data_IF_756041369977
#
_entry.id   IF_756041369977
#
_cell.length_a   1.000
_cell.length_b   1.000
_cell.length_c   1.000
_cell.angle_alpha   90.00
_cell.angle_beta   90.00
_cell.angle_gamma   90.00
#
_symmetry.space_group_name_H-M   'P 1'
#
loop_
_entity.id
_entity.type
_entity.pdbx_description
1 polymer ?
#
# COMPACT_ATOMS: atom_id res chain seq x y z
N UNK A 1 -12.12 2.35 -18.77
CA UNK A 1 -10.94 2.19 -19.60
C UNK A 1 -10.04 0.96 -19.77
N UNK A 2 -9.95 0.71 -20.90
CA UNK A 2 -9.01 -0.87 -20.81
C UNK A 2 -7.90 -0.30 -21.10
N UNK A 3 -6.58 -0.82 -20.75
CA UNK A 3 -5.34 -0.91 -21.66
C UNK A 3 -4.41 -1.96 -21.47
N UNK A 4 -4.12 -2.56 -22.66
CA UNK A 4 -3.73 -3.68 -22.56
C UNK A 4 -2.27 -3.42 -23.01
N UNK A 5 -0.75 -4.18 -22.37
CA UNK A 5 0.68 -4.44 -22.88
C UNK A 5 1.06 -5.61 -22.72
N UNK A 6 2.23 -6.00 -23.80
CA UNK A 6 2.74 -7.12 -24.07
C UNK A 6 4.49 -6.78 -23.99
N UNK A 7 4.86 -7.58 -23.68
CA UNK A 7 6.22 -7.40 -23.47
C UNK A 7 7.33 -7.79 -25.11
N UNK A 8 7.93 -6.73 -25.17
CA UNK A 8 8.34 -6.98 -27.01
C UNK A 8 9.92 -6.66 -26.68
N UNK A 9 10.70 -7.51 -26.61
CA UNK A 9 12.53 -7.30 -26.22
C UNK A 9 12.78 -7.40 -24.63
N UNK A 10 11.93 -7.87 -23.58
CA UNK A 10 11.78 -7.26 -22.55
C UNK A 10 11.61 -5.72 -22.35
N UNK A 11 10.47 -5.24 -23.13
CA UNK A 11 10.10 -3.89 -22.78
C UNK A 11 8.47 -3.81 -23.42
N UNK A 12 7.89 -3.08 -22.05
CA UNK A 12 6.57 -3.24 -22.44
C UNK A 12 5.97 -2.01 -23.17
N UNK A 13 5.20 -2.86 -24.37
CA UNK A 13 4.70 -2.17 -25.43
C UNK A 13 2.87 -2.18 -25.48
N UNK A 14 2.53 -1.07 -25.73
CA UNK A 14 1.15 -0.79 -25.25
C UNK A 14 0.42 -1.94 -26.92
N UNK A 15 -0.51 -2.48 -26.62
CA UNK A 15 -1.64 -2.80 -27.80
C UNK A 15 -2.71 -2.22 -27.99
N UNK A 16 -2.47 -1.93 -29.25
CA UNK A 16 -3.53 -1.06 -29.89
C UNK A 16 -5.01 -2.15 -30.18
N UNK A 17 -5.71 -1.68 -29.25
CA UNK A 17 -6.95 -2.76 -29.47
C UNK A 17 -7.97 -3.00 -30.37
N UNK A 18 -7.59 -1.77 -31.66
CA UNK A 18 -8.17 -1.68 -32.79
C UNK A 18 -8.57 -3.26 -33.24
N UNK A 19 -9.56 -3.66 -33.22
CA UNK A 19 -10.01 -4.90 -33.70
C UNK A 19 -9.65 -6.26 -34.39
N UNK A 20 -7.42 -6.34 -34.38
CA UNK A 20 -6.91 -7.06 -34.75
C UNK A 20 -6.35 -7.97 -34.13
N UNK A 21 -5.51 -7.39 -32.96
CA UNK A 21 -4.97 -7.62 -31.73
C UNK A 21 -5.88 -7.99 -30.58
N UNK A 22 -5.77 -9.42 -30.01
CA UNK A 22 -6.05 -10.06 -28.85
C UNK A 22 -5.48 -10.16 -27.40
N UNK A 23 -6.40 -9.79 -26.18
CA UNK A 23 -5.72 -9.86 -25.25
C UNK A 23 -4.88 -10.71 -24.81
N UNK A 24 -5.07 -12.10 -25.19
CA UNK A 24 -4.42 -13.52 -25.05
C UNK A 24 -2.77 -13.19 -25.08
N UNK A 25 -2.28 -12.48 -25.94
CA UNK A 25 -0.44 -11.84 -25.74
C UNK A 25 -0.08 -10.86 -24.51
N UNK A 26 -1.41 -10.39 -24.39
CA UNK A 26 -0.79 -9.08 -22.91
C UNK A 26 0.08 -9.89 -22.06
N UNK A 27 0.62 -9.10 -21.42
CA UNK A 27 1.53 -9.80 -20.35
C UNK A 27 0.48 -8.55 -18.67
N UNK A 28 0.11 -7.67 -19.53
CA UNK A 28 -0.62 -6.72 -18.06
C UNK A 28 -1.93 -6.05 -18.73
N UNK A 29 -3.09 -6.51 -18.19
CA UNK A 29 -4.20 -5.56 -18.30
C UNK A 29 -4.44 -4.61 -17.49
N UNK A 30 -4.90 -3.39 -17.51
CA UNK A 30 -5.03 -2.46 -16.68
C UNK A 30 -6.03 -1.38 -17.10
N UNK A 31 -7.12 -1.93 -16.45
CA UNK A 31 -8.68 -1.58 -16.04
C UNK A 31 -8.54 -0.07 -15.17
N UNK A 32 -9.19 0.63 -15.52
CA UNK A 32 -9.44 2.33 -15.18
C UNK A 32 -11.03 2.58 -15.01
N UNK A 33 -11.87 2.49 -13.90
CA UNK A 33 -13.41 2.26 -13.95
C UNK A 33 -13.61 2.05 -15.26
N UNK A 34 -13.70 0.48 -15.37
CA UNK A 34 -14.41 -0.37 -16.47
C UNK A 34 -15.54 -0.42 -16.30
N UNK A 35 -16.21 -0.39 -18.12
CA UNK A 35 -17.84 -0.45 -17.99
C UNK A 35 -17.86 -1.86 -18.41
N UNK A 36 -19.17 -2.44 -18.09
CA UNK A 36 -19.46 -3.71 -18.36
C UNK A 36 -18.88 -4.41 -19.33
N UNK A 37 -19.14 -3.47 -20.25
CA UNK A 37 -18.19 -3.99 -21.76
C UNK A 37 -16.97 -4.53 -22.18
N UNK A 38 -16.07 -3.91 -20.90
CA UNK A 38 -14.27 -3.68 -20.87
C UNK A 38 -14.54 -5.25 -19.81
N UNK A 39 -15.22 -5.57 -19.14
CA UNK A 39 -15.03 -6.47 -17.98
C UNK A 39 -15.28 -7.66 -18.65
N UNK A 40 -16.64 -8.09 -19.93
CA UNK A 40 -17.28 -8.99 -20.25
C UNK A 40 -15.95 -9.27 -21.15
N UNK A 41 -15.30 -8.60 -21.64
CA UNK A 41 -14.46 -8.52 -23.09
C UNK A 41 -13.11 -9.18 -22.08
N UNK A 42 -12.37 -8.60 -20.95
CA UNK A 42 -11.60 -9.66 -20.06
C UNK A 42 -12.24 -10.87 -19.78
N UNK A 43 -13.21 -11.08 -18.87
CA UNK A 43 -13.78 -12.34 -18.99
C UNK A 43 -14.23 -13.60 -20.07
N UNK A 44 -14.49 -12.48 -21.55
CA UNK A 44 -14.55 -13.67 -22.25
C UNK A 44 -12.78 -14.37 -23.16
N UNK A 45 -12.26 -13.29 -23.31
CA UNK A 45 -10.67 -13.21 -23.76
C UNK A 45 -10.23 -13.99 -23.17
N UNK A 46 -9.87 -13.60 -21.33
CA UNK A 46 -9.05 -14.30 -20.99
C UNK A 46 -9.98 -15.34 -20.02
N UNK A 47 -10.76 -15.47 -19.70
CA UNK A 47 -11.45 -16.10 -18.77
C UNK A 47 -11.24 -15.39 -17.46
N UNK A 48 -11.28 -14.21 -16.96
CA UNK A 48 -10.68 -13.91 -15.62
C UNK A 48 -11.51 -13.08 -15.33
N UNK A 49 -12.21 -13.39 -14.07
CA UNK A 49 -13.25 -12.86 -13.16
C UNK A 49 -12.49 -11.56 -12.58
N UNK A 50 -13.16 -10.24 -12.76
CA UNK A 50 -12.45 -8.90 -12.15
C UNK A 50 -13.41 -8.90 -10.62
N UNK A 51 -12.39 -8.05 -9.44
CA UNK A 51 -13.03 -7.92 -8.48
C UNK A 51 -14.39 -6.62 -8.65
N UNK A 52 -15.70 -6.78 -7.43
CA UNK A 52 -16.48 -5.72 -7.98
C UNK A 52 -15.83 -4.58 -7.16
N UNK A 53 -17.17 -3.50 -7.50
CA UNK A 53 -16.35 -2.34 -6.77
C UNK A 53 -16.68 -2.45 -4.82
N UNK A 54 -17.37 -3.37 -4.51
CA UNK A 54 -17.91 -3.75 -2.84
C UNK A 54 -16.65 -4.77 -2.45
N UNK A 55 -15.97 -5.24 -3.63
CA UNK A 55 -14.55 -6.33 -2.79
C UNK A 55 -13.65 -5.25 -2.48
N UNK A 56 -13.25 -3.77 -3.13
CA UNK A 56 -12.60 -3.22 -3.17
C UNK A 56 -12.63 -2.55 -1.60
N UNK A 57 -13.54 -2.29 -0.80
CA UNK A 57 -13.97 -1.43 0.15
C UNK A 57 -13.08 -2.24 1.30
N UNK A 58 -13.50 -3.90 1.33
CA UNK A 58 -13.23 -4.80 2.15
C UNK A 58 -11.61 -4.55 2.75
N UNK A 59 -11.70 -4.34 3.90
CA UNK A 59 -10.18 -4.12 4.84
C UNK A 59 -9.49 -5.02 5.38
N UNK A 60 -9.94 -6.44 4.84
CA UNK A 60 -9.96 -7.59 5.96
C UNK A 60 -9.13 -8.05 5.51
N UNK A 61 -7.70 -8.89 6.11
CA UNK A 61 -6.74 -9.49 5.46
C UNK A 61 -6.90 -10.33 4.68
N UNK A 62 -7.86 -11.27 4.75
CA UNK A 62 -8.56 -12.33 4.05
C UNK A 62 -9.29 -12.11 2.78
N UNK A 63 -10.28 -10.55 2.71
CA UNK A 63 -10.63 -10.02 1.76
C UNK A 63 -9.71 -9.49 0.41
N UNK A 64 -8.09 -8.78 1.12
CA UNK A 64 -7.09 -8.47 0.34
C UNK A 64 -6.42 -9.24 -0.02
N UNK A 65 -5.51 -10.13 0.63
CA UNK A 65 -4.98 -11.16 0.22
C UNK A 65 -5.17 -12.63 0.19
N UNK A 66 -5.36 -13.09 -0.75
CA UNK A 66 -5.71 -14.12 -0.93
C UNK A 66 -5.24 -15.34 -2.41
N UNK A 67 -5.43 -16.36 -2.24
CA UNK A 67 -5.65 -17.53 -3.70
C UNK A 67 -7.04 -18.13 -3.48
N UNK A 68 -7.38 -17.65 -5.51
CA UNK A 68 -8.75 -18.82 -5.45
C UNK A 68 -8.76 -19.72 -6.82
N UNK A 69 -9.13 -19.59 -7.29
CA UNK A 69 -9.46 -20.81 -8.74
C UNK A 69 -9.18 -19.52 -9.90
N UNK A 70 -9.22 -18.00 -9.68
CA UNK A 70 -9.03 -16.92 -10.59
C UNK A 70 -7.77 -16.53 -10.56
N UNK A 71 -7.02 -16.76 -9.38
CA UNK A 71 -5.33 -16.44 -9.41
C UNK A 71 -5.31 -15.76 -8.16
N UNK A 72 -3.62 -15.27 -7.82
CA UNK A 72 -3.15 -14.76 -6.81
C UNK A 72 -3.68 -13.13 -6.56
N UNK A 73 -4.58 -12.68 -5.61
CA UNK A 73 -5.01 -11.49 -5.28
C UNK A 73 -4.43 -10.76 -4.26
N UNK A 74 -4.11 -9.42 -4.83
CA UNK A 74 -3.50 -8.33 -3.77
C UNK A 74 -4.38 -7.24 -4.16
N UNK A 75 -5.16 -6.91 -3.12
CA UNK A 75 -6.24 -5.58 -3.32
C UNK A 75 -4.85 -4.83 -2.35
N UNK A 76 -4.38 -3.27 -2.50
CA UNK A 76 -3.63 -2.63 -1.94
C UNK A 76 -3.87 -1.32 -1.53
N UNK A 77 -3.37 -0.42 -1.15
CA UNK A 77 -3.83 1.41 -1.42
C UNK A 77 -2.47 1.71 -2.23
N UNK A 78 -3.14 2.79 -2.61
CA UNK A 78 -1.87 3.79 -3.26
C UNK A 78 -2.58 5.15 -3.45
N UNK A 79 -1.23 5.84 -2.88
CA UNK A 79 -1.48 7.37 -2.31
C UNK A 79 -1.87 8.08 -3.62
N UNK A 80 -2.79 8.87 -3.29
CA UNK A 80 -2.69 9.62 -4.63
C UNK A 80 -3.42 11.54 -3.92
N UNK A 81 -3.69 12.79 -4.90
CA UNK A 81 -4.05 13.79 -4.24
C UNK A 81 -5.35 14.21 -5.23
N UNK A 82 -6.43 14.36 -4.62
CA UNK A 82 -7.61 14.62 -5.78
C UNK A 82 -7.46 16.10 -6.12
N UNK A 83 -8.94 16.52 -6.87
CA UNK A 83 -8.59 17.71 -7.36
C UNK A 83 -8.23 19.04 -6.70
N UNK A 84 -8.92 18.93 -5.62
CA UNK A 84 -9.10 19.66 -4.29
C UNK A 84 -7.60 19.92 -3.29
N UNK A 85 -6.67 19.06 -3.81
CA UNK A 85 -5.33 19.19 -3.32
C UNK A 85 -5.69 18.17 -1.75
N UNK A 86 -6.37 17.61 -2.09
CA UNK A 86 -6.64 16.45 -0.73
C UNK A 86 -6.08 15.09 -0.79
N UNK A 87 -5.25 14.65 -0.10
CA UNK A 87 -4.68 13.33 0.47
C UNK A 87 -5.73 12.27 0.60
N UNK A 88 -5.42 11.26 -0.61
CA UNK A 88 -6.09 9.96 -0.26
C UNK A 88 -5.52 8.51 -0.55
N UNK A 89 -6.05 7.55 -0.26
CA UNK A 89 -5.87 6.05 -0.45
C UNK A 89 -7.07 5.90 -1.62
N UNK A 90 -6.06 5.16 -2.83
CA UNK A 90 -7.32 4.44 -3.53
C UNK A 90 -7.25 2.80 -3.29
N UNK A 91 -7.70 1.65 -3.22
CA UNK A 91 -7.87 -0.04 -2.99
C UNK A 91 -7.37 0.22 -5.01
N UNK A 92 -6.36 -0.43 -5.34
CA UNK A 92 -6.26 -0.88 -6.42
C UNK A 92 -6.13 -2.56 -6.14
N UNK A 93 -6.97 -3.37 -6.96
CA UNK A 93 -7.00 -4.70 -6.98
C UNK A 93 -5.87 -5.05 -7.92
N UNK A 94 -4.69 -6.11 -7.70
CA UNK A 94 -4.04 -6.71 -8.58
C UNK A 94 -4.78 -8.58 -8.69
N UNK A 95 -4.54 -8.94 -9.62
CA UNK A 95 -4.67 -10.48 -10.06
C UNK A 95 -3.48 -11.05 -10.91
N UNK A 96 -3.13 -11.94 -10.57
CA UNK A 96 -1.74 -12.53 -11.29
C UNK A 96 -2.45 -13.83 -11.19
N UNK A 97 -2.45 -14.14 -12.40
CA UNK A 97 -2.69 -15.68 -13.06
C UNK A 97 -2.34 -16.02 -14.62
N UNK A 98 -1.74 -17.37 -14.78
CA UNK A 98 -1.71 -17.71 -16.32
C UNK A 98 -0.24 -16.46 -16.54
N UNK A 99 0.64 -16.32 -15.50
CA UNK A 99 1.39 -15.32 -16.18
C UNK A 99 0.79 -14.08 -16.20
N UNK A 100 0.29 -13.54 -16.33
CA UNK A 100 -0.64 -12.33 -16.68
C UNK A 100 -0.76 -11.50 -15.45
N UNK A 101 -0.37 -9.79 -15.54
CA UNK A 101 -1.04 -9.25 -14.51
C UNK A 101 -2.18 -8.42 -15.13
N UNK A 102 -3.39 -8.45 -13.77
CA UNK A 102 -4.55 -7.35 -14.00
C UNK A 102 -3.92 -6.20 -12.81
N UNK A 103 -4.76 -4.90 -13.21
CA UNK A 103 -4.86 -4.23 -12.22
C UNK A 103 -6.35 -3.62 -12.55
N UNK A 104 -6.94 -3.58 -11.29
CA UNK A 104 -8.54 -3.24 -11.74
C UNK A 104 -8.21 -1.88 -10.87
N UNK A 105 -8.33 -0.55 -10.84
CA UNK A 105 -8.69 0.59 -10.33
C UNK A 105 -10.32 1.55 -10.35
N UNK A 106 -9.66 2.14 -9.79
CA UNK A 106 -11.33 3.28 -9.47
C UNK A 106 -10.71 4.96 -10.37
N UNK A 107 -9.55 4.66 -10.64
CA UNK A 107 -9.09 6.26 -10.35
C UNK A 107 -7.81 6.68 -11.09
N UNK A 108 -6.79 7.20 -11.91
CA UNK A 108 -5.93 7.61 -12.37
C UNK A 108 -5.03 7.73 -10.81
N UNK A 109 -4.00 6.83 -11.21
CA UNK A 109 -2.91 7.14 -9.82
C UNK A 109 -1.45 7.31 -10.34
N UNK A 110 -0.92 8.29 -9.37
CA UNK A 110 0.53 8.85 -9.95
C UNK A 110 1.82 7.84 -10.04
N UNK A 111 1.39 7.08 -9.26
CA UNK A 111 2.69 5.65 -9.38
C UNK A 111 2.35 5.33 -10.87
N UNK A 112 1.17 5.05 -11.10
CA UNK A 112 0.93 4.11 -12.66
C UNK A 112 0.94 4.81 -13.60
N UNK A 113 0.52 6.56 -13.47
CA UNK A 113 1.16 6.82 -14.59
C UNK A 113 2.91 7.26 -15.20
N UNK A 114 3.62 7.52 -13.39
CA UNK A 114 5.12 7.03 -13.76
C UNK A 114 5.58 5.79 -14.16
N UNK A 115 5.33 4.88 -13.87
CA UNK A 115 5.78 3.41 -14.26
C UNK A 115 5.46 3.66 -15.46
N UNK A 116 4.19 3.92 -15.96
CA UNK A 116 3.83 4.10 -17.73
C UNK A 116 4.66 4.52 -18.62
N UNK A 117 5.20 5.63 -18.07
CA UNK A 117 6.40 6.65 -18.36
C UNK A 117 7.77 6.22 -18.76
N UNK A 118 8.06 5.85 -17.43
CA UNK A 118 9.01 5.10 -17.29
C UNK A 118 9.35 3.67 -18.30
N UNK A 119 8.25 2.84 -18.38
CA UNK A 119 8.33 1.52 -19.24
C UNK A 119 8.48 1.50 -20.57
N UNK A 120 8.54 2.97 -20.92
CA UNK A 120 8.65 2.82 -22.72
C UNK A 120 9.78 3.11 -23.03
N UNK A 121 10.73 3.39 -22.18
CA UNK A 121 12.32 3.66 -22.33
C UNK A 121 12.94 2.34 -21.59
N UNK A 122 12.22 1.95 -20.34
CA UNK A 122 13.07 0.90 -19.42
C UNK A 122 12.88 -0.64 -20.57
N UNK A 123 13.81 -0.90 -20.04
CA UNK A 123 13.49 -2.71 -20.11
C UNK A 123 13.73 -3.57 -18.61
N UNK A 124 12.73 -4.36 -18.93
CA UNK A 124 12.09 -5.13 -18.23
C UNK A 124 13.25 -6.56 -17.63
N UNK A 125 14.39 -6.82 -16.36
CA UNK A 125 15.22 -7.59 -16.05
C UNK A 125 14.99 -9.00 -16.87
N UNK A 126 13.47 -9.94 -16.52
CA UNK A 126 12.73 -10.83 -16.00
C UNK A 126 12.19 -11.22 -16.98
N UNK A 127 10.91 -10.05 -16.83
CA UNK A 127 9.90 -9.68 -18.38
C UNK A 127 8.41 -10.55 -17.73
N UNK A 128 8.43 -10.56 -16.08
CA UNK A 128 7.25 -11.80 -15.86
C UNK A 128 6.23 -10.25 -14.94
N UNK A 129 5.14 -10.98 -14.65
CA UNK A 129 4.14 -10.31 -13.94
C UNK A 129 4.74 -10.14 -12.63
N UNK A 130 5.20 -10.48 -11.77
CA UNK A 130 5.59 -10.31 -10.67
C UNK A 130 6.48 -9.23 -10.68
N UNK A 131 7.73 -9.41 -11.52
CA UNK A 131 8.49 -8.25 -11.44
C UNK A 131 7.73 -6.87 -12.01
N UNK A 132 6.53 -6.67 -12.56
CA UNK A 132 5.71 -5.56 -13.41
C UNK A 132 5.05 -5.18 -11.90
N UNK A 133 4.49 -6.22 -10.98
CA UNK A 133 3.54 -6.25 -9.52
C UNK A 133 4.68 -5.19 -8.72
N UNK A 134 6.19 -6.02 -8.32
CA UNK A 134 6.94 -4.87 -7.56
C UNK A 134 7.39 -3.70 -8.25
N UNK A 135 7.38 -3.29 -9.58
CA UNK A 135 8.31 -2.42 -9.86
C UNK A 135 7.31 -1.55 -9.41
N UNK A 136 5.33 -1.72 -9.74
CA UNK A 136 4.96 -0.77 -9.49
C UNK A 136 4.82 -0.28 -7.75
N UNK A 137 5.38 -1.23 -7.54
CA UNK A 137 5.02 -0.89 -5.81
C UNK A 137 6.40 -0.68 -5.29
N UNK A 138 7.67 -0.36 -6.01
CA UNK A 138 8.83 0.36 -5.88
C UNK A 138 8.28 1.83 -6.53
N UNK A 139 7.65 1.81 -7.63
CA UNK A 139 7.53 3.33 -8.02
C UNK A 139 6.73 4.11 -6.55
N UNK A 140 5.63 3.38 -6.05
CA UNK A 140 4.40 3.28 -4.95
C UNK A 140 5.75 4.04 -3.96
N UNK A 141 6.48 2.98 -3.52
CA UNK A 141 7.28 3.67 -2.02
C UNK A 141 8.31 4.84 -2.54
N UNK A 142 8.84 5.28 -3.65
CA UNK A 142 9.23 6.26 -4.24
C UNK A 142 8.75 7.27 -3.96
N UNK A 143 7.54 7.35 -4.34
CA UNK A 143 6.40 8.08 -4.39
C UNK A 143 5.92 8.68 -3.04
N UNK A 144 6.17 7.82 -2.23
CA UNK A 144 5.76 7.65 -0.30
C UNK A 144 6.61 8.21 0.19
N UNK A 145 8.11 7.72 -0.10
CA UNK A 145 9.62 9.07 0.46
C UNK A 145 9.20 10.43 0.20
N UNK A 146 9.00 10.56 -1.62
CA UNK A 146 8.92 11.84 -1.74
C UNK A 146 7.68 13.20 -1.02
N UNK A 147 6.77 12.30 -0.75
CA UNK A 147 5.67 12.96 0.41
C UNK A 147 6.34 13.15 1.91
N UNK A 148 7.00 12.20 2.36
CA UNK A 148 7.50 12.14 3.63
C UNK A 148 8.72 13.43 3.85
N UNK A 149 9.57 13.43 2.43
CA UNK A 149 10.38 15.02 2.51
C UNK A 149 9.87 16.40 2.38
N UNK A 150 8.77 15.94 2.01
CA UNK A 150 7.57 17.57 1.23
C UNK A 150 6.83 18.15 2.99
N UNK A 151 6.57 16.69 3.67
CA UNK A 151 6.32 17.03 5.50
C UNK A 151 7.38 17.57 5.71
N UNK A 152 8.60 16.43 6.14
CA UNK A 152 9.51 17.62 6.78
C UNK A 152 9.54 18.99 6.75
N UNK A 153 9.70 19.09 4.94
CA UNK A 153 10.01 20.45 4.55
C UNK A 153 9.60 21.46 5.06
N UNK A 154 8.09 21.25 5.15
CA UNK A 154 6.84 21.93 5.30
C UNK A 154 6.33 22.32 7.00
N UNK A 155 6.56 21.15 7.22
CA UNK A 155 6.81 21.43 9.03
C UNK A 155 7.51 22.34 9.63
N UNK A 156 9.27 22.13 8.32
CA UNK A 156 10.30 23.23 8.92
C UNK A 156 9.79 24.81 8.83
N UNK A 157 9.19 24.88 7.93
CA UNK A 157 8.85 26.22 7.65
C UNK A 157 7.95 26.62 8.61
N UNK A 158 6.62 25.83 9.04
CA UNK A 158 5.53 25.66 9.67
C UNK A 158 6.05 26.46 11.45
N UNK A 159 6.85 25.84 11.59
CA UNK A 159 8.25 25.64 12.86
C UNK A 159 8.69 27.39 13.18
N UNK A 160 8.87 27.69 12.21
CA UNK A 160 9.88 29.37 11.98
C UNK A 160 8.29 30.33 12.39
N UNK A 161 7.49 30.22 11.48
CA UNK A 161 6.12 30.55 11.41
C UNK A 161 5.58 31.03 12.72
N UNK A 162 5.31 29.96 13.98
CA UNK A 162 4.92 29.45 14.85
C UNK A 162 5.50 30.33 16.25
N UNK A 163 6.85 30.45 15.47
CA UNK A 163 7.74 30.48 17.06
C UNK A 163 8.43 31.89 16.92
N UNK A 164 7.79 32.81 15.38
CA UNK A 164 8.35 34.29 14.95
C UNK A 164 7.12 34.78 15.24
N UNK A 165 5.80 33.84 15.04
CA UNK A 165 4.22 35.13 15.28
C UNK A 165 4.45 35.46 16.02
N UNK A 166 3.25 36.49 16.48
CA UNK A 166 2.48 37.20 17.08
C UNK A 166 0.92 36.53 16.73
N UNK A 167 0.12 36.61 18.08
CA UNK A 167 -1.28 35.76 17.69
C UNK A 167 -2.31 36.49 17.10
N UNK A 168 -3.06 35.79 16.29
CA UNK A 168 -4.00 36.28 15.26
C UNK A 168 -3.71 35.48 14.27
N UNK A 169 -4.23 35.73 12.85
CA UNK A 169 -4.81 35.18 11.31
C UNK A 169 -3.75 34.11 11.26
N UNK A 170 -2.48 34.55 11.20
CA UNK A 170 -1.19 33.80 11.22
C UNK A 170 -1.20 32.43 12.01
N UNK A 171 -1.61 32.60 13.00
CA UNK A 171 -2.21 31.49 13.55
C UNK A 171 -2.60 30.15 13.14
N UNK A 172 -4.12 30.14 12.94
CA UNK A 172 -5.24 29.46 12.10
C UNK A 172 -4.65 29.12 11.41
N UNK A 173 -4.13 29.67 10.37
CA UNK A 173 -3.39 29.00 8.96
C UNK A 173 -2.43 28.24 9.17
N UNK A 174 -1.98 28.32 10.69
CA UNK A 174 -0.44 27.61 10.96
C UNK A 174 -1.17 26.37 11.33
N UNK A 175 -2.29 26.33 12.17
CA UNK A 175 -3.48 25.04 12.61
C UNK A 175 -3.50 24.80 11.40
N UNK A 176 -4.35 24.78 10.38
CA UNK A 176 -4.93 24.38 9.41
C UNK A 176 -4.01 23.79 8.61
N UNK A 177 -2.26 24.23 8.32
CA UNK A 177 -1.47 23.47 7.61
C UNK A 177 -1.34 22.16 8.38
N UNK A 178 -1.02 22.17 9.91
CA UNK A 178 -0.47 21.35 10.51
C UNK A 178 -1.52 20.11 10.80
N UNK A 179 -3.21 20.24 10.41
CA UNK A 179 -3.69 19.16 10.76
C UNK A 179 -3.74 18.70 8.92
N UNK A 180 -3.28 19.33 7.94
CA UNK A 180 -3.29 18.98 6.40
C UNK A 180 -2.00 17.89 6.27
N UNK A 181 -0.74 18.30 6.65
CA UNK A 181 -0.07 17.48 7.08
C UNK A 181 0.01 15.86 7.97
N UNK A 182 -0.62 16.48 8.70
CA UNK A 182 -1.17 14.75 9.60
C UNK A 182 -1.48 13.75 8.97
N UNK A 183 -2.72 14.70 8.33
CA UNK A 183 -3.62 13.78 6.80
C UNK A 183 -2.79 13.08 6.22
N UNK A 184 -2.27 13.49 5.63
CA UNK A 184 -0.96 13.58 4.46
C UNK A 184 -0.06 12.07 5.32
N UNK A 185 0.67 12.46 6.22
CA UNK A 185 1.18 11.29 6.83
C UNK A 185 0.65 10.48 7.38
N UNK A 186 -0.30 10.42 7.84
CA UNK A 186 -1.95 9.15 8.40
C UNK A 186 -1.66 8.40 7.11
N UNK A 187 -2.54 9.01 5.66
CA UNK A 187 -2.44 7.94 4.44
C UNK A 187 -1.61 7.57 4.31
N UNK A 188 -0.35 8.03 4.17
CA UNK A 188 1.45 7.79 3.78
C UNK A 188 1.02 6.36 4.91
N UNK A 189 0.81 6.40 5.58
CA UNK A 189 1.60 5.65 7.05
C UNK A 189 0.31 4.40 6.80
N UNK A 190 -0.34 4.58 6.39
CA UNK A 190 -1.65 3.46 5.88
C UNK A 190 -1.11 2.66 4.37
N UNK A 191 -0.63 3.41 3.69
CA UNK A 191 -0.10 3.07 2.79
C UNK A 191 0.76 2.04 2.71
N UNK A 192 2.46 2.61 2.99
CA UNK A 192 3.46 1.67 3.90
C UNK A 192 2.85 0.65 4.44
N UNK A 193 1.97 0.68 5.69
CA UNK A 193 1.75 -0.80 6.57
C UNK A 193 0.68 -1.91 5.75
N UNK A 194 -0.06 -1.55 4.69
CA UNK A 194 -0.53 -2.07 3.78
C UNK A 194 0.08 -2.87 2.79
N UNK A 195 0.88 -2.20 2.05
CA UNK A 195 2.26 -2.74 1.30
C UNK A 195 2.87 -3.62 2.31
N UNK A 196 3.31 -3.39 2.96
CA UNK A 196 4.03 -4.17 4.14
C UNK A 196 3.40 -5.43 4.28
N UNK A 197 1.37 -5.47 4.36
CA UNK A 197 1.51 -6.26 4.81
C UNK A 197 1.11 -7.48 3.49
N UNK A 198 0.90 -6.72 2.08
CA UNK A 198 1.04 -7.67 1.23
C UNK A 198 1.61 -8.44 0.25
N UNK A 199 3.30 -7.15 0.81
CA UNK A 199 4.38 -8.12 0.58
C UNK A 199 5.17 -9.70 1.62
N UNK A 200 4.30 -9.01 2.84
CA UNK A 200 5.06 -10.26 3.64
C UNK A 200 3.90 -11.85 3.01
N UNK A 201 2.63 -11.65 2.52
CA UNK A 201 1.79 -11.95 2.01
C UNK A 201 2.47 -12.85 0.71
N UNK A 202 3.14 -12.37 -0.22
CA UNK A 202 3.59 -12.25 -0.82
C UNK A 202 4.78 -13.32 -0.79
N UNK A 203 5.71 -12.60 -0.34
CA UNK A 203 6.90 -13.65 0.15
C UNK A 203 6.52 -15.15 0.58
N UNK A 204 5.14 -15.16 1.43
CA UNK A 204 5.25 -16.30 1.81
C UNK A 204 4.38 -17.34 1.11
N UNK A 205 3.68 -16.88 0.13
CA UNK A 205 2.77 -17.50 -0.78
C UNK A 205 2.78 -18.03 -1.83
N UNK A 206 3.37 -16.36 -3.23
CA UNK A 206 4.13 -16.77 -4.09
C UNK A 206 5.19 -17.20 -4.46
N UNK A 207 5.34 -18.62 -5.26
CA UNK A 207 6.61 -18.83 -5.76
C UNK A 207 7.18 -17.64 -6.51
N UNK A 208 8.30 -16.83 -5.76
CA UNK A 208 8.63 -15.90 -6.47
C UNK A 208 10.16 -16.78 -7.07
N UNK A 209 10.14 -15.41 -8.17
CA UNK A 209 11.57 -16.33 -8.96
C UNK A 209 12.78 -15.47 -7.92
N UNK A 210 13.91 -16.13 -7.75
CA UNK A 210 14.82 -15.56 -7.13
C UNK A 210 15.17 -13.86 -7.21
N UNK A 211 14.93 -13.42 -8.27
CA UNK A 211 15.39 -12.21 -8.59
C UNK A 211 13.68 -11.23 -7.76
N UNK A 212 12.67 -11.48 -8.56
CA UNK A 212 11.82 -10.45 -7.64
C UNK A 212 11.45 -10.99 -5.93
N UNK A 213 12.16 -12.43 -5.37
CA UNK A 213 12.15 -12.33 -4.12
C UNK A 213 13.35 -11.68 -3.23
N UNK A 214 14.06 -11.06 -3.77
CA UNK A 214 15.25 -10.19 -3.62
C UNK A 214 14.51 -8.93 -3.67
N UNK A 215 13.83 -8.02 -4.66
CA UNK A 215 12.93 -7.53 -4.88
C UNK A 215 12.33 -6.73 -3.71
N UNK A 216 11.36 -7.80 -3.61
CA UNK A 216 10.21 -7.71 -2.73
C UNK A 216 10.84 -7.59 -1.04
N UNK A 217 12.00 -7.83 -1.07
CA UNK A 217 12.71 -7.93 0.51
C UNK A 217 13.58 -6.10 0.16
N UNK A 218 13.48 -6.16 -0.82
CA UNK A 218 14.56 -4.57 -0.64
C UNK A 218 13.07 -3.67 -0.49
N UNK A 219 12.34 -3.76 -1.53
CA UNK A 219 10.99 -2.70 -1.05
C UNK A 219 10.16 -2.94 0.30
N UNK A 220 10.66 -4.11 1.17
CA UNK A 220 10.19 -4.50 2.20
C UNK A 220 11.28 -3.60 3.62
N UNK A 221 12.46 -3.79 2.94
CA UNK A 221 13.55 -2.62 3.74
C UNK A 221 13.58 -1.29 3.68
N UNK A 222 12.85 -0.81 2.63
CA UNK A 222 12.47 0.33 2.45
C UNK A 222 11.30 0.83 2.71
N UNK A 223 10.05 0.15 2.84
CA UNK A 223 9.96 0.48 3.90
C UNK A 223 9.65 0.36 5.17
N UNK A 224 10.55 -0.57 6.09
CA UNK A 224 11.24 -0.47 7.43
C UNK A 224 11.87 0.81 7.82
N UNK A 225 12.19 1.56 6.83
CA UNK A 225 13.13 2.94 6.89
C UNK A 225 12.37 3.99 6.77
N UNK A 226 11.51 4.10 6.34
CA UNK A 226 10.29 4.98 6.41
C UNK A 226 9.27 5.14 7.50
N UNK A 227 8.89 3.71 7.78
CA UNK A 227 7.79 4.20 9.35
C UNK A 227 8.13 4.86 10.05
N UNK A 228 9.64 4.55 10.86
CA UNK A 228 9.98 5.38 11.75
C UNK A 228 10.45 7.26 11.40
N UNK A 229 10.60 7.34 10.21
CA UNK A 229 10.16 8.95 9.93
C UNK A 229 8.71 9.39 10.06
N UNK A 230 7.92 8.29 9.69
CA UNK A 230 6.63 8.76 9.52
C UNK A 230 6.10 8.97 11.03
N UNK A 231 6.61 8.02 12.17
CA UNK A 231 6.26 7.92 13.22
C UNK A 231 7.02 9.44 13.79
N UNK A 232 8.18 9.83 13.77
CA UNK A 232 8.47 10.80 14.16
C UNK A 232 7.96 11.89 13.43
N UNK A 233 7.49 12.03 12.91
CA UNK A 233 6.58 13.42 12.05
C UNK A 233 5.31 13.28 13.46
N UNK A 234 4.64 12.53 14.10
CA UNK A 234 3.58 12.35 14.69
C UNK A 234 3.70 12.84 16.22
N UNK A 235 5.22 12.83 16.57
CA UNK A 235 6.04 13.58 17.51
C UNK A 235 6.38 14.54 17.69
N UNK A 236 6.57 15.30 16.23
CA UNK A 236 7.25 16.67 16.04
C UNK A 236 5.41 17.70 15.77
N UNK A 237 4.84 16.79 15.70
CA UNK A 237 3.10 17.65 15.61
C UNK A 237 2.58 17.88 17.02
N UNK A 238 3.06 17.06 17.91
CA UNK A 238 2.16 17.18 19.43
C UNK A 238 3.70 18.17 19.75
N UNK A 239 3.26 19.61 18.95
CA UNK A 239 3.87 21.12 19.57
C UNK A 239 3.19 20.60 21.29
N UNK A 240 4.19 21.24 22.64
CA UNK A 240 3.30 21.20 23.66
C UNK A 240 1.93 22.23 23.71
N UNK A 241 1.21 22.04 24.29
CA UNK A 241 0.13 23.16 24.59
C UNK A 241 0.44 24.11 25.35
N UNK A 242 0.98 24.72 24.93
CA UNK A 242 1.82 26.17 25.81
C UNK A 242 1.22 26.89 26.54
N UNK A 243 0.44 26.71 27.73
CA UNK A 243 0.04 26.95 28.85
C UNK A 243 -1.62 27.75 28.38
N UNK A 244 -2.50 26.78 29.32
CA UNK A 244 -4.05 27.05 29.42
C UNK A 244 -4.62 26.12 30.09
N UNK A 245 -4.41 26.49 31.57
CA UNK A 245 -5.33 25.73 32.73
C UNK A 245 -6.48 25.40 32.50
N UNK A 246 -6.97 23.60 32.41
CA UNK A 246 -7.78 23.26 32.61
C UNK A 246 -7.58 21.47 31.54
N UNK A 247 -7.28 20.67 32.65
CA UNK A 247 -7.70 19.09 32.52
C UNK A 247 -8.27 18.17 30.98
N UNK A 248 -7.24 18.12 30.44
CA UNK A 248 -6.93 16.50 29.94
C UNK A 248 -5.96 15.95 29.95
N UNK A 249 -5.73 15.13 30.80
CA UNK A 249 -4.80 13.71 30.99
C UNK A 249 -5.07 12.59 30.09
N UNK A 250 -4.73 13.02 28.71
CA UNK A 250 -4.70 11.59 27.91
C UNK A 250 -3.30 10.22 28.80
N UNK A 251 -3.49 10.06 29.78
CA UNK A 251 -2.34 9.03 30.20
C UNK A 251 -2.53 7.99 28.84
N UNK A 252 -1.00 7.54 28.79
CA UNK A 252 -0.89 6.09 27.97
C UNK A 252 -0.78 5.83 29.02
N UNK A 253 -1.61 4.58 29.18
CA UNK A 253 -0.92 3.52 29.86
C UNK A 253 -0.59 2.15 28.85
N UNK A 254 0.20 1.46 29.78
CA UNK A 254 0.38 0.40 28.54
C UNK A 254 -0.34 -1.27 29.08
N UNK A 255 -1.04 -1.37 28.60
CA UNK A 255 -1.88 -2.71 29.02
C UNK A 255 -1.86 -3.60 27.32
N UNK A 256 -1.12 -4.35 27.48
CA UNK A 256 -1.19 -5.47 26.60
C UNK A 256 -0.39 -6.26 26.90
N UNK A 257 -0.97 -7.50 28.20
CA UNK A 257 -0.54 -8.73 28.73
C UNK A 257 -2.19 -9.15 29.06
N UNK A 258 -2.45 -10.68 28.48
CA UNK A 258 -3.52 -11.10 28.99
C UNK A 258 -5.08 -10.42 27.94
N UNK A 259 -5.04 -11.07 27.26
CA UNK A 259 -6.16 -11.99 26.26
C UNK A 259 -5.82 -13.00 25.11
N UNK A 260 -5.67 -13.90 25.69
CA UNK A 260 -5.80 -15.31 25.58
C UNK A 260 -6.73 -16.31 26.14
N UNK A 261 -8.26 -16.14 25.38
CA UNK A 261 -9.00 -17.11 26.08
C UNK A 261 -8.90 -18.40 25.85
N UNK A 262 -8.94 -18.81 27.58
CA UNK A 262 -9.19 -20.66 27.72
C UNK A 262 -9.96 -21.65 26.46
N UNK A 263 -9.64 -22.81 26.30
CA UNK A 263 -10.14 -23.70 25.55
C UNK A 263 -9.47 -24.76 26.47
N UNK A 264 -10.90 -25.26 27.32
CA UNK A 264 -10.16 -26.63 28.07
C UNK A 264 -9.78 -27.75 27.67
N UNK A 265 -9.70 -28.26 28.64
CA UNK A 265 -9.57 -29.80 29.10
C UNK A 265 -8.73 -30.62 30.25
N UNK A 266 -9.73 -31.53 30.96
CA UNK A 266 -9.03 -32.13 31.48
C UNK A 266 -8.16 -32.24 32.20
N UNK A 267 -8.23 -32.69 33.75
CA UNK A 267 -7.86 -33.06 35.03
C UNK A 267 -6.71 -34.48 34.23
N UNK A 268 -5.64 -34.66 35.38
CA UNK A 268 -5.49 -35.61 36.10
C UNK A 268 -3.97 -35.37 36.77
N UNK A 269 -4.17 -35.79 38.31
CA UNK A 269 -3.15 -35.99 39.40
C UNK A 269 -2.31 -37.00 39.08
N UNK A 270 -0.66 -36.77 39.79
CA UNK A 270 0.16 -37.52 40.54
C UNK A 270 1.26 -36.82 40.43
N UNK A 271 1.77 -36.29 41.48
CA UNK A 271 2.66 -36.49 42.51
C UNK A 271 3.62 -37.69 42.22
N UNK A 272 4.98 -37.32 42.13
CA UNK A 272 5.87 -38.38 42.85
C UNK A 272 7.42 -37.32 43.28
N UNK A 273 7.62 -36.69 44.36
CA UNK A 273 9.26 -36.92 44.71
C UNK A 273 9.42 -38.56 45.81
N UNK A 274 10.56 -39.27 45.50
CA UNK A 274 11.46 -38.70 46.22
C UNK A 274 12.88 -39.34 46.21
N UNK A 275 14.10 -39.09 46.60
CA UNK A 275 14.76 -37.90 47.41
C UNK A 275 16.23 -38.08 47.97
N UNK A 276 17.21 -37.16 47.78
CA UNK A 276 18.44 -37.31 47.97
C UNK A 276 19.33 -38.02 48.49
N UNK A 277 20.79 -38.21 48.08
CA UNK A 277 22.26 -38.16 48.77
C UNK A 277 22.99 -38.05 47.04
N UNK A 278 24.28 -37.37 47.60
CA UNK A 278 25.55 -36.94 48.72
C UNK A 278 26.05 -35.68 47.76
#
# INVERSE_FOLDING_TARGET
MLSAFKLDNSRLSRLELDEAEDLTTSLWVDLVEPEESERDRVQHELGQSLATRPELDDIEASARFFEDEDGLHIHSFFYFEDAEDHAGNSTVAFTIRDGRLYTLRERELPAFRLYRMRARNQMMVDGNAYELLLDLFETKIEQLADEIENIYSDLEKLSRVIMEGHQGDEYDEALSTLAELEDIGWKVRLCLMDTQRALNFLVRKARLPTGQLEQAREVLRDIESLLPHNESLFQKGELPDAGGDGLYQYRTEPHHQDLLGGVGWCSCRRRWWPPATA
#
